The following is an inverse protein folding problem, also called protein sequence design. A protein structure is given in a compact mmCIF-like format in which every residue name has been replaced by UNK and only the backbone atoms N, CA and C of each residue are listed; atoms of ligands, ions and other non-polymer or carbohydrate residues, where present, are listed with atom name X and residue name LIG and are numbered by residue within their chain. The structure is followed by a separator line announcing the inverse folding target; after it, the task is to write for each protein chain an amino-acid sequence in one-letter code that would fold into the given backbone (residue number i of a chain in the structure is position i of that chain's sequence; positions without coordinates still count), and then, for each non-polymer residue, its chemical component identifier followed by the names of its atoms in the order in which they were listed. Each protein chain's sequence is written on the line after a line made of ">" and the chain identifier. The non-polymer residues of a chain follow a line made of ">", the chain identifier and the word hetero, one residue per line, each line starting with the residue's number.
data_IF_379210791496
#
_entry.id   IF_379210791496
#
_cell.length_a   1.000
_cell.length_b   1.000
_cell.length_c   1.000
_cell.angle_alpha   90.00
_cell.angle_beta   90.00
_cell.angle_gamma   90.00
#
_symmetry.space_group_name_H-M   'P 1'
#
loop_
_entity.id
_entity.type
_entity.pdbx_description
1 polymer ?
#
# COMPACT_ATOMS: atom_id res chain seq x y z
N UNK A 1 10.90 21.96 -16.24
CA UNK A 1 9.82 21.19 -15.51
C UNK A 1 9.87 19.86 -16.02
N UNK A 2 9.74 18.59 -15.27
CA UNK A 2 9.61 17.53 -15.41
C UNK A 2 8.39 17.44 -15.95
N UNK A 3 8.00 16.59 -17.02
CA UNK A 3 6.77 15.84 -17.65
C UNK A 3 5.88 15.49 -16.35
N UNK A 4 4.96 16.27 -15.84
CA UNK A 4 3.86 16.39 -14.89
C UNK A 4 3.01 14.95 -15.03
N UNK A 5 2.54 14.92 -16.63
CA UNK A 5 1.81 13.96 -16.87
C UNK A 5 3.12 12.05 -16.95
N UNK A 6 4.43 12.59 -17.23
CA UNK A 6 5.34 10.85 -17.72
C UNK A 6 5.11 10.50 -15.62
N UNK A 7 5.75 11.60 -14.77
CA UNK A 7 5.98 11.47 -14.01
C UNK A 7 4.52 10.45 -13.03
N UNK A 8 3.12 10.97 -13.22
CA UNK A 8 1.85 10.71 -12.95
C UNK A 8 2.30 9.26 -13.78
N UNK A 9 1.95 9.03 -15.07
CA UNK A 9 2.54 7.70 -15.50
C UNK A 9 3.14 6.68 -14.64
N UNK A 10 4.34 7.05 -14.54
CA UNK A 10 5.21 5.66 -13.25
C UNK A 10 4.92 5.93 -12.22
N UNK A 11 4.01 6.75 -11.52
CA UNK A 11 3.78 6.55 -9.96
C UNK A 11 2.41 5.59 -10.31
N UNK A 12 1.47 5.83 -10.59
CA UNK A 12 0.13 5.03 -11.41
C UNK A 12 1.04 3.58 -11.50
N UNK A 13 1.76 3.29 -13.04
CA UNK A 13 2.65 1.68 -13.03
C UNK A 13 2.73 1.37 -11.67
N UNK A 14 3.58 2.35 -10.96
CA UNK A 14 4.39 1.46 -9.20
C UNK A 14 3.23 0.99 -8.68
N UNK A 15 1.95 1.90 -8.32
CA UNK A 15 0.95 1.91 -7.45
C UNK A 15 0.24 0.63 -7.91
N UNK A 16 -0.02 -0.35 -9.45
CA UNK A 16 0.00 -1.25 -9.56
C UNK A 16 0.57 -2.83 -9.20
N UNK A 17 1.59 -2.26 -8.39
CA UNK A 17 2.60 -3.42 -7.73
C UNK A 17 2.05 -4.09 -6.43
N UNK A 18 0.80 -3.07 -5.90
CA UNK A 18 -0.25 -3.95 -5.43
C UNK A 18 -0.58 -5.52 -5.17
N UNK A 19 -0.37 -5.77 -6.76
CA UNK A 19 -1.10 -7.37 -7.57
C UNK A 19 0.53 -8.04 -7.07
N UNK A 20 1.53 -7.64 -7.32
CA UNK A 20 2.62 -8.43 -6.98
C UNK A 20 2.89 -8.69 -5.26
N UNK A 21 2.78 -7.59 -4.40
CA UNK A 21 3.05 -7.75 -3.00
C UNK A 21 1.77 -8.42 -2.81
N UNK A 22 0.40 -8.42 -2.93
CA UNK A 22 -0.69 -9.17 -2.36
C UNK A 22 -0.10 -10.70 -2.54
N UNK A 23 -0.24 -10.75 -4.09
CA UNK A 23 0.14 -12.21 -4.33
C UNK A 23 1.60 -13.00 -3.79
N UNK A 24 2.94 -12.68 -3.53
CA UNK A 24 4.00 -12.72 -2.60
C UNK A 24 3.73 -12.88 -1.00
N UNK A 25 2.34 -11.88 -0.59
CA UNK A 25 2.27 -12.09 0.94
C UNK A 25 1.24 -14.16 0.89
N UNK A 26 1.47 -14.70 0.02
CA UNK A 26 0.47 -15.46 -0.05
C UNK A 26 1.17 -17.18 0.47
N UNK A 27 2.36 -17.09 -0.03
CA UNK A 27 3.17 -18.04 0.96
C UNK A 27 3.80 -18.35 2.25
N UNK A 28 3.86 -17.00 3.31
CA UNK A 28 4.07 -16.54 4.48
C UNK A 28 2.58 -17.04 5.12
N UNK A 29 1.75 -16.59 4.49
CA UNK A 29 0.35 -16.91 4.83
C UNK A 29 0.21 -18.49 5.20
N UNK A 30 0.61 -18.80 4.35
CA UNK A 30 0.43 -20.74 4.08
C UNK A 30 0.88 -21.36 5.14
N UNK A 31 2.20 -20.77 5.37
CA UNK A 31 3.24 -21.29 6.66
C UNK A 31 2.66 -20.62 7.73
N UNK A 32 1.53 -19.75 8.26
CA UNK A 32 1.16 -19.25 8.99
C UNK A 32 0.23 -20.18 9.99
N UNK A 33 -0.51 -20.52 8.71
CA UNK A 33 -1.61 -21.52 8.95
C UNK A 33 -1.10 -23.13 9.36
N UNK A 34 0.45 -23.63 8.54
CA UNK A 34 0.85 -24.43 9.14
C UNK A 34 1.56 -24.84 10.70
N UNK A 35 1.51 -23.54 10.99
CA UNK A 35 2.07 -23.25 12.41
C UNK A 35 1.25 -22.72 13.85
N UNK A 36 0.01 -23.16 12.89
CA UNK A 36 -1.47 -22.73 13.80
C UNK A 36 -1.04 -23.13 15.64
N UNK A 37 -1.31 -21.98 16.20
CA UNK A 37 -1.44 -22.17 18.19
C UNK A 37 0.13 -21.57 18.58
N UNK A 38 0.92 -21.48 17.35
CA UNK A 38 2.52 -20.86 17.58
C UNK A 38 2.14 -19.18 17.75
N UNK A 39 3.22 -18.66 18.75
CA UNK A 39 4.00 -17.36 18.24
C UNK A 39 4.21 -16.58 17.48
N UNK A 40 4.78 -17.28 16.51
CA UNK A 40 5.26 -17.20 15.16
C UNK A 40 3.70 -16.99 14.11
N UNK A 41 3.34 -18.48 13.85
CA UNK A 41 1.85 -17.83 13.92
C UNK A 41 1.39 -16.60 13.59
N UNK A 42 0.85 -16.16 15.01
CA UNK A 42 0.20 -14.77 15.52
C UNK A 42 1.28 -13.70 14.95
N UNK A 43 2.74 -13.72 14.88
CA UNK A 43 2.91 -12.66 14.33
C UNK A 43 2.76 -12.92 12.69
N UNK A 44 3.01 -13.72 11.61
CA UNK A 44 3.05 -13.85 10.33
C UNK A 44 1.18 -13.32 9.99
N UNK A 45 0.45 -13.99 10.71
CA UNK A 45 -0.81 -13.03 10.60
C UNK A 45 -1.03 -11.92 10.58
N UNK A 46 -0.21 -11.39 11.89
CA UNK A 46 -0.19 -9.67 12.38
C UNK A 46 0.40 -9.41 10.39
N UNK A 47 1.88 -9.75 10.45
CA UNK A 47 2.23 -9.06 9.13
C UNK A 47 1.50 -9.41 8.08
N UNK A 48 0.86 -10.22 7.63
CA UNK A 48 -0.72 -10.22 6.34
C UNK A 48 -1.25 -9.43 6.70
N UNK A 49 -1.56 -9.14 7.31
CA UNK A 49 -2.78 -8.09 7.37
C UNK A 49 -2.37 -6.52 7.30
N UNK A 50 -1.28 -6.28 7.99
CA UNK A 50 -0.62 -4.70 7.89
C UNK A 50 0.31 -4.98 6.58
N UNK A 51 0.79 -6.17 5.64
CA UNK A 51 0.67 -6.11 4.01
C UNK A 51 -0.33 -5.89 3.27
N UNK A 52 -1.30 -6.82 3.77
CA UNK A 52 -2.84 -6.21 3.02
C UNK A 52 -3.49 -4.53 3.11
N UNK A 53 -3.40 -4.36 4.09
CA UNK A 53 -3.57 -3.06 4.13
C UNK A 53 -2.90 -2.05 3.36
N UNK A 54 -1.68 -2.37 3.46
CA UNK A 54 -0.91 -1.07 2.77
C UNK A 54 -1.12 -1.56 1.07
N UNK A 55 -1.16 -3.09 0.86
CA UNK A 55 -1.62 -3.34 -0.92
C UNK A 55 -3.27 -2.82 -1.05
N UNK A 56 -3.79 -2.85 -0.06
CA UNK A 56 -5.16 -1.97 -0.83
C UNK A 56 -5.07 -0.35 -0.13
N UNK A 57 -4.41 -0.15 0.04
CA UNK A 57 -4.29 1.98 -0.39
C UNK A 57 -3.25 1.59 -1.29
N UNK A 58 -2.58 0.98 -1.46
CA UNK A 58 -1.90 1.14 -2.79
C UNK A 58 -3.35 1.03 -4.15
N UNK A 59 -3.78 -0.28 -4.26
CA UNK A 59 -4.88 -0.68 -5.11
C UNK A 59 -5.84 0.75 -5.03
N UNK A 60 -6.32 1.40 -4.08
CA UNK A 60 -6.92 2.49 -3.73
C UNK A 60 -6.42 3.67 -4.39
N UNK A 61 -5.02 3.97 -4.13
CA UNK A 61 -4.22 5.26 -4.88
C UNK A 61 -4.60 5.01 -6.19
N UNK A 62 -4.16 3.67 -6.27
CA UNK A 62 -4.00 3.53 -8.40
C UNK A 62 -5.10 3.98 -8.70
N UNK A 63 -6.21 3.65 -8.25
CA UNK A 63 -7.70 3.71 -9.02
C UNK A 63 -8.26 5.40 -8.95
N UNK A 64 -7.62 5.83 -7.62
CA UNK A 64 -7.82 7.53 -7.53
C UNK A 64 -6.76 8.27 -8.50
N UNK A 65 -5.48 8.05 -8.64
CA UNK A 65 -4.69 9.04 -9.61
C UNK A 65 -5.33 9.19 -10.87
N UNK A 66 -5.53 8.49 -11.67
CA UNK A 66 -6.58 8.49 -12.95
C UNK A 66 -7.43 9.89 -13.05
N UNK A 67 -8.22 9.38 -12.20
CA UNK A 67 -9.24 10.45 -11.58
C UNK A 67 -8.80 12.07 -11.33
N UNK A 68 -7.63 12.14 -10.41
CA UNK A 68 -7.08 13.29 -10.72
C UNK A 68 -6.38 13.88 -11.79
N UNK A 69 -6.52 13.02 -12.90
CA UNK A 69 -6.05 13.53 -13.96
C UNK A 69 -7.19 13.71 -14.80
N UNK A 70 -8.35 13.73 -14.25
CA UNK A 70 -9.71 13.84 -15.30
C UNK A 70 -10.17 15.03 -14.76
N UNK A 71 -9.95 15.00 -13.45
CA UNK A 71 -10.45 16.42 -12.75
C UNK A 71 -9.89 17.80 -13.36
N UNK A 72 -10.25 18.97 -13.16
CA UNK A 72 -9.62 20.11 -13.87
C UNK A 72 -10.01 20.82 -12.11
N UNK A 73 -10.79 20.29 -10.89
CA UNK A 73 -10.49 20.98 -10.02
C UNK A 73 -10.17 19.96 -8.78
N UNK A 74 -9.30 19.97 -8.69
CA UNK A 74 -8.61 19.55 -7.10
C UNK A 74 -9.14 19.40 -6.12
N UNK A 75 -10.09 20.58 -5.88
CA UNK A 75 -10.27 21.24 -4.61
C UNK A 75 -11.73 19.95 -4.67
N UNK A 76 -12.46 19.71 -5.68
CA UNK A 76 -13.44 18.87 -5.86
C UNK A 76 -13.01 17.70 -5.28
N UNK A 77 -12.01 17.13 -6.03
CA UNK A 77 -11.65 15.71 -5.56
C UNK A 77 -10.98 15.98 -3.82
N UNK A 78 -10.98 17.00 -3.41
CA UNK A 78 -10.00 16.77 -1.97
C UNK A 78 -11.64 17.00 -1.16
N UNK A 79 -12.82 17.54 -1.41
CA UNK A 79 -14.11 17.87 -1.24
C UNK A 79 -14.76 16.48 -1.04
N UNK A 80 -14.81 15.67 -2.26
CA UNK A 80 -14.96 14.50 -1.97
C UNK A 80 -14.87 13.46 -1.47
N UNK A 81 -12.98 13.36 -1.14
CA UNK A 81 -12.39 12.67 -0.14
C UNK A 81 -12.81 13.06 1.24
N UNK A 82 -12.31 14.42 1.75
CA UNK A 82 -13.01 14.70 2.99
C UNK A 82 -14.33 14.22 3.67
N UNK A 83 -15.38 14.06 2.66
CA UNK A 83 -16.99 14.02 2.95
C UNK A 83 -16.61 12.03 2.84
N UNK A 84 -16.51 11.31 2.39
CA UNK A 84 -15.76 9.76 2.36
C UNK A 84 -15.37 9.25 3.84
N UNK A 85 -14.22 10.36 3.98
CA UNK A 85 -13.86 10.05 5.70
C UNK A 85 -14.09 10.91 6.96
N UNK A 86 -15.22 11.51 6.52
CA UNK A 86 -15.38 12.62 7.65
C UNK A 86 -14.50 13.71 8.13
N UNK A 87 -13.64 13.24 7.17
CA UNK A 87 -12.01 14.49 7.46
C UNK A 87 -12.55 15.51 7.10
N UNK A 88 -11.73 16.48 8.33
CA UNK A 88 -12.04 18.37 7.84
C UNK A 88 -11.03 18.56 6.56
N UNK A 89 -11.72 19.27 5.89
CA UNK A 89 -11.16 19.61 4.76
C UNK A 89 -9.91 20.36 4.66
N UNK A 90 -8.71 19.85 4.46
CA UNK A 90 -7.49 20.25 4.44
C UNK A 90 -7.28 21.73 3.71
N UNK A 91 -6.28 22.03 3.36
CA UNK A 91 -5.51 23.15 2.40
C UNK A 91 -5.32 22.20 1.14
N UNK A 92 -5.89 22.73 0.18
CA UNK A 92 -6.11 21.87 -0.67
C UNK A 92 -4.66 21.15 -1.47
N UNK A 93 -4.05 19.94 -1.43
CA UNK A 93 -2.94 19.40 -1.54
C UNK A 93 -2.55 19.46 -3.39
N UNK A 94 -0.63 20.22 -3.63
CA UNK A 94 -0.49 19.78 -4.55
C UNK A 94 0.23 18.62 -4.99
N UNK A 95 0.32 18.16 -6.26
CA UNK A 95 0.48 17.18 -7.14
C UNK A 95 1.63 16.19 -6.56
N UNK A 96 2.43 16.80 -6.18
CA UNK A 96 3.74 17.11 -5.41
C UNK A 96 3.58 15.93 -4.61
N UNK A 97 2.85 16.81 -3.25
CA UNK A 97 2.25 16.43 -2.48
C UNK A 97 1.82 14.98 -2.09
N UNK A 98 1.14 15.01 -2.76
CA UNK A 98 0.30 13.24 -3.54
C UNK A 98 0.91 12.14 -4.19
N UNK A 99 2.27 12.82 -4.76
CA UNK A 99 3.46 11.83 -5.01
C UNK A 99 4.15 11.62 -4.01
N UNK A 100 4.45 11.69 -2.99
CA UNK A 100 5.57 11.85 -1.74
C UNK A 100 4.34 11.27 -0.89
N UNK A 101 3.30 11.02 -0.82
CA UNK A 101 1.43 10.35 0.01
C UNK A 101 2.29 8.69 -0.69
N UNK A 102 1.83 8.62 -1.92
CA UNK A 102 1.79 7.67 -2.84
C UNK A 102 3.61 6.68 -2.35
N UNK A 103 4.45 7.54 -2.98
CA UNK A 103 6.00 7.06 -2.55
C UNK A 103 6.20 6.11 -1.34
N UNK A 104 5.71 6.82 -0.25
CA UNK A 104 5.41 6.83 1.35
C UNK A 104 4.88 5.38 1.71
N UNK A 105 3.68 5.24 1.19
CA UNK A 105 2.86 4.15 1.15
C UNK A 105 3.22 2.77 0.39
N UNK A 106 4.10 3.16 -0.70
CA UNK A 106 5.07 2.08 -1.28
C UNK A 106 6.05 1.62 -0.50
N UNK A 107 6.53 2.31 0.18
CA UNK A 107 7.75 1.87 0.87
C UNK A 107 7.30 1.08 2.08
N UNK A 108 6.41 0.91 2.63
CA UNK A 108 5.59 0.63 3.68
C UNK A 108 5.42 -0.44 3.43
N UNK A 109 4.68 -0.25 2.50
CA UNK A 109 4.17 -1.84 1.50
C UNK A 109 5.47 -2.83 1.36
N UNK A 110 6.44 -2.74 0.90
CA UNK A 110 7.38 -3.02 0.59
C UNK A 110 8.44 -3.47 1.61
N UNK A 111 8.03 -2.65 3.36
CA UNK A 111 8.86 -2.86 4.36
C UNK A 111 8.00 -4.24 4.77
N UNK A 112 6.77 -3.62 4.85
CA UNK A 112 6.19 -5.02 5.40
C UNK A 112 5.70 -6.21 4.90
N UNK A 113 6.19 -6.37 3.43
CA UNK A 113 6.17 -7.45 3.10
C UNK A 113 7.83 -8.15 2.99
N UNK A 114 8.89 -7.55 3.47
CA UNK A 114 9.96 -8.11 3.14
C UNK A 114 10.03 -8.08 4.87
N UNK A 115 9.50 -7.69 6.23
CA UNK A 115 9.17 -8.34 7.36
C UNK A 115 8.49 -9.86 7.02
N UNK A 116 7.26 -9.71 6.71
CA UNK A 116 6.58 -10.67 6.54
C UNK A 116 7.50 -12.02 6.14
N UNK A 117 8.05 -11.83 5.21
CA UNK A 117 9.67 -12.75 4.75
C UNK A 117 10.06 -13.27 5.46
N UNK A 118 10.75 -11.85 6.27
CA UNK A 118 12.19 -12.57 7.17
C UNK A 118 11.70 -13.48 7.93
N UNK A 119 10.11 -13.32 8.78
CA UNK A 119 9.82 -13.84 10.33
C UNK A 119 9.26 -15.63 9.38
N UNK A 120 8.97 -15.62 8.21
CA UNK A 120 8.63 -16.44 7.68
C UNK A 120 10.17 -17.65 7.64
N UNK A 121 10.90 -17.20 6.78
CA UNK A 121 12.31 -17.52 6.70
C UNK A 121 12.68 -17.84 7.99
N UNK A 122 12.93 -17.37 9.09
CA UNK A 122 13.67 -17.87 10.07
C UNK A 122 12.39 -18.55 11.13
N UNK A 123 10.87 -18.44 10.70
CA UNK A 123 10.35 -19.38 11.40
C UNK A 123 10.56 -20.77 11.04
N UNK A 124 10.98 -20.98 9.38
CA UNK A 124 10.71 -22.39 8.76
C UNK A 124 12.21 -22.95 8.67
N UNK A 125 13.07 -22.05 9.23
CA UNK A 125 14.62 -22.28 9.90
C UNK A 125 14.56 -23.07 11.37
N UNK A 126 13.88 -23.38 12.05
CA UNK A 126 13.31 -23.67 13.42
C UNK A 126 13.93 -22.62 14.67
N UNK A 127 14.35 -21.47 13.62
CA UNK A 127 15.08 -20.32 14.90
C UNK A 127 14.39 -19.48 15.42
N UNK A 128 13.22 -19.48 15.80
CA UNK A 128 12.34 -18.54 16.40
C UNK A 128 11.15 -19.50 17.16
#
# INVERSE_FOLDING_TARGET
>A
MPDIRMTQRVVHAHLASWRFFSALALPPLLLAFLLLGSFQSALLLALFLLTQYYCWRLWLDERLFPLLNSEDDLAAFDAGMARLWSAKPGPARSMEQRWRGARRILHRAMSALTALWLVAIVSSLGMI
#
